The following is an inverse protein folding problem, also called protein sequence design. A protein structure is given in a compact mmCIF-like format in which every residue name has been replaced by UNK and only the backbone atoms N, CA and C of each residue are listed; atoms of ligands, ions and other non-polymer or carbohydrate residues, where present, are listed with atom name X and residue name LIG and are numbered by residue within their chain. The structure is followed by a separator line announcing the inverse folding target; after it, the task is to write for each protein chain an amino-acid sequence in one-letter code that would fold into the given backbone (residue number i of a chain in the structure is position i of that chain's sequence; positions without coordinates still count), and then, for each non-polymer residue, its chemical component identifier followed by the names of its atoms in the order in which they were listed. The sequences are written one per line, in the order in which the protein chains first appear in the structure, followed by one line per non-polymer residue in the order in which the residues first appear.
data_IF_523182306288
#
_entry.id   IF_523182306288
#
_cell.length_a   1.000
_cell.length_b   1.000
_cell.length_c   1.000
_cell.angle_alpha   90.00
_cell.angle_beta   90.00
_cell.angle_gamma   90.00
#
_symmetry.space_group_name_H-M   'P 1'
#
loop_
_entity.id
_entity.type
_entity.pdbx_description
1 polymer ?
#
# COMPACT_ATOMS: atom_id res chain seq x y z
N UNK A 1 4.31 -4.65 6.82
CA UNK A 1 4.37 -5.30 5.39
C UNK A 1 4.60 -3.85 4.68
N UNK A 2 5.94 -4.27 3.71
CA UNK A 2 6.45 -2.90 3.21
C UNK A 2 6.22 -2.83 1.20
N UNK A 3 5.37 -4.06 1.00
CA UNK A 3 5.59 -4.33 -0.53
C UNK A 3 4.18 -4.60 -1.02
N UNK A 4 3.00 -3.53 -1.26
CA UNK A 4 1.88 -3.63 -1.43
C UNK A 4 1.49 -3.42 -3.32
N UNK A 5 1.44 -4.36 -3.60
CA UNK A 5 0.50 -4.77 -5.31
C UNK A 5 -0.78 -3.76 -5.37
N UNK A 6 -1.01 -3.21 -6.31
CA UNK A 6 -1.99 -2.91 -7.07
C UNK A 6 -2.27 -2.98 -8.54
N UNK A 7 -3.76 -2.71 -8.74
CA UNK A 7 -3.83 -2.84 -10.20
C UNK A 7 -3.21 -1.69 -10.83
N UNK A 8 -2.68 -1.74 -12.23
CA UNK A 8 -2.03 -0.94 -13.09
C UNK A 8 -2.83 0.10 -13.45
N UNK A 9 -4.20 -0.33 -13.96
CA UNK A 9 -5.47 1.04 -14.10
C UNK A 9 -5.76 1.74 -12.89
N UNK A 10 -5.16 1.71 -12.00
CA UNK A 10 -5.42 2.92 -11.19
C UNK A 10 -3.89 4.08 -11.30
N UNK A 11 -4.41 4.91 -11.56
CA UNK A 11 -3.54 5.87 -12.12
C UNK A 11 -2.86 6.69 -10.94
N UNK A 12 -1.29 6.74 -11.37
CA UNK A 12 -0.61 7.07 -9.90
C UNK A 12 -0.48 8.53 -9.50
N UNK A 13 -1.08 9.32 -10.91
CA UNK A 13 -1.24 10.34 -10.44
C UNK A 13 -2.66 11.13 -9.71
N UNK A 14 -3.55 10.23 -9.62
CA UNK A 14 -4.82 10.23 -8.64
C UNK A 14 -4.42 9.87 -7.32
N UNK A 15 -3.59 10.54 -6.53
CA UNK A 15 -3.10 10.26 -5.18
C UNK A 15 -3.90 9.81 -4.07
N UNK A 16 -5.54 10.24 -3.96
CA UNK A 16 -6.17 9.72 -3.18
C UNK A 16 -6.79 8.32 -3.51
N UNK A 17 -7.20 8.43 -5.14
CA UNK A 17 -7.53 6.45 -5.58
C UNK A 17 -6.26 6.33 -5.15
N UNK A 18 -5.08 6.32 -5.47
CA UNK A 18 -3.97 5.45 -4.99
C UNK A 18 -3.81 5.12 -3.15
N UNK A 19 -4.26 5.62 -2.60
CA UNK A 19 -4.12 6.04 -1.16
C UNK A 19 -5.28 4.98 -0.53
N UNK A 20 -6.20 5.17 -1.26
CA UNK A 20 -7.41 4.24 -1.17
C UNK A 20 -7.33 2.74 -1.37
N UNK A 21 -6.38 2.63 -2.46
CA UNK A 21 -6.73 1.39 -2.58
C UNK A 21 -4.94 0.38 -2.08
N UNK A 22 -3.79 1.33 -1.76
CA UNK A 22 -2.95 1.14 -0.72
C UNK A 22 -3.34 0.36 0.78
N UNK A 23 -4.57 1.77 1.15
CA UNK A 23 -5.19 1.53 2.30
C UNK A 23 -5.67 0.04 2.51
N UNK A 24 -6.67 -0.01 2.03
CA UNK A 24 -7.53 -1.48 1.51
C UNK A 24 -6.55 -2.81 1.72
N UNK A 25 -5.63 -2.97 0.73
CA UNK A 25 -4.93 -3.91 0.80
C UNK A 25 -3.50 -3.89 1.77
N UNK A 26 -3.80 -3.01 2.57
CA UNK A 26 -3.07 -3.00 3.61
C UNK A 26 -4.02 -3.72 4.97
N UNK A 27 -5.12 -2.87 5.07
CA UNK A 27 -6.05 -3.33 5.77
C UNK A 27 -6.34 -4.89 5.81
N UNK A 28 -6.23 -5.50 4.64
CA UNK A 28 -6.58 -7.22 4.94
C UNK A 28 -5.35 -7.94 5.16
N UNK A 29 -4.24 -7.32 5.26
CA UNK A 29 -3.18 -8.07 5.46
C UNK A 29 -2.23 -7.76 6.98
N UNK A 30 -3.00 -6.86 7.48
CA UNK A 30 -2.48 -6.13 8.89
C UNK A 30 -2.74 -7.90 9.72
N UNK A 31 -2.50 -7.97 10.98
CA UNK A 31 -2.34 -9.29 11.75
C UNK A 31 -3.36 -8.70 12.46
N UNK A 32 -4.05 -9.74 12.74
CA UNK A 32 -5.45 -9.53 14.14
C UNK A 32 -4.70 -8.98 15.34
N UNK A 33 -5.57 -8.04 15.71
CA UNK A 33 -5.87 -6.68 17.16
C UNK A 33 -4.95 -5.80 16.74
N UNK A 34 -4.78 -5.58 14.97
CA UNK A 34 -4.16 -4.44 14.48
C UNK A 34 -4.89 -3.82 13.53
N UNK A 35 -5.21 -2.02 13.79
CA UNK A 35 -6.22 -1.47 12.97
C UNK A 35 -5.70 -0.39 12.14
N UNK A 36 -5.45 -0.44 10.86
CA UNK A 36 -4.87 0.78 10.45
C UNK A 36 -5.57 2.28 10.20
N UNK A 37 -4.68 3.14 10.88
CA UNK A 37 -5.46 4.54 10.38
C UNK A 37 -5.20 5.30 9.65
N UNK A 38 -4.02 5.17 8.79
CA UNK A 38 -3.76 5.67 7.64
C UNK A 38 -2.30 5.48 7.23
N UNK A 39 -2.41 5.26 5.51
CA UNK A 39 -1.31 5.73 4.80
C UNK A 39 -0.11 6.86 4.78
N UNK A 40 0.51 6.64 5.05
CA UNK A 40 1.38 8.13 5.58
C UNK A 40 1.81 8.57 4.36
N UNK A 41 2.93 7.40 3.44
CA UNK A 41 3.94 7.90 2.39
C UNK A 41 3.68 6.64 1.59
N UNK A 42 4.16 6.76 0.59
CA UNK A 42 4.33 5.52 -0.64
C UNK A 42 5.69 5.84 -1.64
N UNK A 43 6.25 4.61 -1.76
CA UNK A 43 7.47 4.92 -3.18
C UNK A 43 6.64 3.74 -4.11
N UNK A 44 6.49 4.11 -5.18
CA UNK A 44 6.97 2.97 -6.58
C UNK A 44 7.91 2.32 -7.07
N UNK A 45 7.66 0.96 -7.18
CA UNK A 45 8.49 -0.09 -6.74
C UNK A 45 9.68 0.27 -5.76
N UNK A 46 9.20 0.56 -4.95
CA UNK A 46 10.44 0.71 -3.74
C UNK A 46 11.71 1.51 -4.12
N UNK A 47 11.58 2.59 -5.02
CA UNK A 47 12.84 3.06 -5.24
C UNK A 47 14.02 2.08 -6.35
N UNK A 48 13.48 1.34 -6.84
CA UNK A 48 13.92 0.00 -7.35
C UNK A 48 14.47 -1.03 -6.74
N UNK A 49 13.38 -1.19 -5.45
CA UNK A 49 14.27 -2.84 -4.60
C UNK A 49 13.04 -3.63 -4.99
N UNK A 50 11.75 -3.42 -6.22
CA UNK A 50 10.69 -4.56 -6.20
C UNK A 50 11.45 -5.12 -8.35
N UNK A 51 11.00 -5.60 -8.21
CA UNK A 51 11.16 -6.38 -9.73
C UNK A 51 9.98 -6.28 -10.05
N UNK A 52 9.50 -5.36 -11.70
CA UNK A 52 8.62 -5.55 -11.76
C UNK A 52 7.76 -6.70 -11.94
N UNK A 53 6.51 -6.57 -12.33
CA UNK A 53 5.25 -7.53 -12.54
C UNK A 53 4.26 -6.90 -13.85
N UNK A 54 4.11 -7.66 -14.55
CA UNK A 54 3.45 -7.92 -15.22
C UNK A 54 1.76 -7.20 -14.85
N UNK A 55 0.97 -6.38 -15.42
CA UNK A 55 -0.40 -6.14 -14.88
C UNK A 55 -0.30 -5.83 -13.34
N UNK A 56 0.56 -5.69 -12.53
CA UNK A 56 0.37 -5.20 -10.69
C UNK A 56 1.69 -4.09 -10.68
N UNK A 57 0.95 -2.98 -10.46
CA UNK A 57 2.33 -1.85 -9.72
C UNK A 57 2.47 -2.03 -8.17
N UNK A 58 4.00 -2.28 -7.66
CA UNK A 58 4.49 -2.63 -6.65
C UNK A 58 4.85 -1.26 -5.95
N UNK A 59 4.35 -0.88 -4.50
CA UNK A 59 4.08 0.25 -3.74
C UNK A 59 5.00 -0.27 -2.21
N UNK A 60 6.61 0.66 -1.84
CA UNK A 60 6.73 0.50 -0.48
C UNK A 60 5.53 1.75 -0.04
N UNK A 61 5.04 0.99 1.22
CA UNK A 61 3.67 1.35 1.96
C UNK A 61 4.49 2.02 3.37
N UNK A 62 4.64 2.98 3.81
CA UNK A 62 3.82 3.15 5.00
C UNK A 62 2.96 3.87 5.55
N UNK A 63 2.86 3.43 7.03
CA UNK A 63 1.74 3.30 7.41
C UNK A 63 1.25 3.53 9.07
N UNK A 64 0.52 4.02 9.60
CA UNK A 64 0.16 4.26 10.96
C UNK A 64 -0.69 3.13 11.13
N UNK A 65 -1.05 2.50 12.44
CA UNK A 65 -1.89 1.36 13.27
C UNK A 65 -1.65 1.65 14.52
N UNK A 66 -3.25 1.43 14.68
CA UNK A 66 -3.70 1.16 16.26
C UNK A 66 -3.73 0.20 16.70
N UNK A 67 -3.16 -0.05 17.90
CA UNK A 67 -3.35 -1.57 18.57
C UNK A 67 -4.11 -1.82 19.38
N UNK A 68 -5.67 -3.06 18.70
CA UNK A 68 -6.35 -3.30 19.96
C UNK A 68 -5.91 -4.30 20.73
N UNK A 69 -6.30 -3.35 22.05
CA UNK A 69 -6.09 -4.21 23.65
C UNK A 69 -7.33 -5.02 24.08
#
# INVERSE_FOLDING_TARGET
MWDVGVPRDIDRYDTERLRAALADVVRNQLSPGKRLLRVVAWSPNGGALFRPKPGTRRFAVAYEVALGI
#
